data_IF_054803953153
#
_entry.id   IF_054803953153
#
_cell.length_a   1.000
_cell.length_b   1.000
_cell.length_c   1.000
_cell.angle_alpha   90.00
_cell.angle_beta   90.00
_cell.angle_gamma   90.00
#
_symmetry.space_group_name_H-M   'P 1'
#
loop_
_entity.id
_entity.type
_entity.pdbx_description
1 polymer ?
#
# COMPACT_ATOMS: atom_id res chain seq x y z
N UNK A 1 -52.92 -31.94 -3.07
CA UNK A 1 -52.27 -31.20 -2.46
C UNK A 1 -50.45 -31.91 -2.75
N UNK A 2 -50.19 -31.46 -3.96
CA UNK A 2 -48.32 -31.80 -4.15
C UNK A 2 -47.66 -30.61 -3.37
N UNK A 3 -47.17 -31.07 -2.70
CA UNK A 3 -46.04 -30.01 -1.90
C UNK A 3 -45.07 -30.15 -2.90
N UNK A 4 -44.40 -29.00 -3.58
CA UNK A 4 -43.31 -29.18 -4.63
C UNK A 4 -42.43 -28.67 -3.37
N UNK A 5 -41.53 -29.52 -2.56
CA UNK A 5 -40.26 -29.36 -1.78
C UNK A 5 -39.09 -28.48 -2.32
N UNK A 6 -38.94 -27.49 -2.79
CA UNK A 6 -37.68 -26.35 -3.26
C UNK A 6 -36.64 -26.94 -2.22
N UNK A 7 -35.69 -28.39 -2.80
CA UNK A 7 -34.51 -28.07 -2.77
C UNK A 7 -34.23 -26.79 -3.09
N UNK A 8 -33.62 -25.78 -1.84
CA UNK A 8 -32.48 -24.96 -2.11
C UNK A 8 -31.08 -25.70 -2.18
N UNK A 9 -30.35 -26.06 -3.32
CA UNK A 9 -29.04 -26.51 -3.28
C UNK A 9 -28.29 -25.49 -2.40
N UNK A 10 -27.49 -26.02 -1.34
CA UNK A 10 -26.23 -25.16 -0.64
C UNK A 10 -25.42 -25.45 -1.31
N UNK A 11 -25.15 -24.65 -2.89
CA UNK A 11 -24.29 -24.54 -3.46
C UNK A 11 -23.20 -23.33 -2.12
N UNK A 12 -22.39 -23.86 -0.72
CA UNK A 12 -21.98 -23.13 -0.02
C UNK A 12 -21.56 -21.95 -0.33
N UNK A 13 -21.85 -20.72 0.28
CA UNK A 13 -21.03 -19.35 -0.29
C UNK A 13 -19.35 -19.75 -0.51
N UNK A 14 -18.66 -19.54 -1.43
CA UNK A 14 -17.41 -19.10 -1.97
C UNK A 14 -16.97 -17.72 -1.23
N UNK A 15 -16.16 -17.88 0.38
CA UNK A 15 -15.88 -16.53 0.50
C UNK A 15 -14.53 -16.15 -0.11
N UNK A 16 -13.44 -17.19 -0.85
CA UNK A 16 -13.00 -16.51 -2.14
C UNK A 16 -14.08 -15.95 -3.05
N UNK A 17 -14.67 -15.69 -3.88
CA UNK A 17 -15.51 -15.03 -4.36
C UNK A 17 -15.97 -13.96 -4.03
N UNK A 18 -16.83 -14.20 -2.79
CA UNK A 18 -17.17 -13.12 -2.34
C UNK A 18 -16.31 -11.89 -1.50
N UNK A 19 -15.36 -12.43 -1.31
CA UNK A 19 -14.33 -11.13 -0.87
C UNK A 19 -14.00 -10.72 -2.25
N UNK A 20 -13.71 -10.98 -3.33
CA UNK A 20 -13.51 -10.35 -4.98
C UNK A 20 -14.73 -9.48 -5.18
N UNK A 21 -16.32 -10.08 -4.69
CA UNK A 21 -17.85 -9.09 -5.27
C UNK A 21 -17.60 -8.32 -4.50
N UNK A 22 -17.60 -8.58 -3.14
CA UNK A 22 -18.08 -7.74 -2.08
C UNK A 22 -17.35 -7.68 -0.41
N UNK A 23 -16.07 -7.69 -0.74
CA UNK A 23 -15.59 -7.22 0.59
C UNK A 23 -15.97 -7.22 2.01
N UNK A 24 -16.91 -5.72 1.75
CA UNK A 24 -17.44 -5.19 2.34
C UNK A 24 -18.53 -6.12 3.16
N UNK A 25 -19.38 -6.99 2.38
CA UNK A 25 -20.41 -7.96 2.41
C UNK A 25 -19.76 -9.22 3.76
N UNK A 26 -18.59 -9.70 3.16
CA UNK A 26 -17.62 -10.27 3.88
C UNK A 26 -17.11 -10.39 5.41
N UNK A 27 -16.72 -9.17 5.14
CA UNK A 27 -15.88 -8.34 6.17
C UNK A 27 -17.27 -8.16 7.50
N UNK A 28 -18.55 -7.88 7.20
CA UNK A 28 -19.84 -7.39 7.59
C UNK A 28 -20.10 -8.53 8.80
N UNK A 29 -19.38 -9.56 8.12
CA UNK A 29 -19.96 -10.92 8.64
C UNK A 29 -18.71 -12.23 9.74
N UNK A 30 -17.98 -11.01 9.67
CA UNK A 30 -16.50 -11.69 10.04
C UNK A 30 -16.66 -12.13 11.39
N UNK A 31 -16.46 -11.94 12.15
CA UNK A 31 -16.86 -11.91 13.88
C UNK A 31 -17.54 -13.47 14.00
N UNK A 32 -18.74 -13.48 13.22
CA UNK A 32 -19.64 -14.53 13.36
C UNK A 32 -19.38 -15.67 12.55
N UNK A 33 -18.44 -15.53 11.55
CA UNK A 33 -17.70 -16.57 10.99
C UNK A 33 -16.90 -17.65 11.55
N UNK A 34 -15.87 -16.27 11.92
CA UNK A 34 -14.70 -16.48 12.56
C UNK A 34 -15.39 -17.75 14.17
N UNK A 35 -16.12 -17.12 14.70
CA UNK A 35 -16.79 -17.90 16.04
C UNK A 35 -16.97 -19.36 15.41
N UNK A 36 -17.54 -19.78 14.20
CA UNK A 36 -17.83 -21.09 14.22
C UNK A 36 -16.87 -21.60 12.98
N UNK A 37 -16.12 -21.27 12.04
CA UNK A 37 -14.90 -21.44 11.20
C UNK A 37 -13.81 -20.71 11.85
N UNK A 38 -13.34 -20.65 12.77
CA UNK A 38 -12.07 -20.11 13.37
C UNK A 38 -10.65 -21.03 12.59
N UNK A 39 -10.54 -22.02 12.15
CA UNK A 39 -9.47 -23.25 11.74
C UNK A 39 -9.84 -23.26 10.24
N UNK A 40 -10.71 -22.50 9.19
CA UNK A 40 -10.91 -22.58 8.29
C UNK A 40 -9.91 -21.51 7.55
N UNK A 41 -8.70 -22.27 6.95
CA UNK A 41 -7.55 -21.76 6.22
C UNK A 41 -8.60 -20.94 4.90
N UNK A 42 -9.03 -21.30 4.09
CA UNK A 42 -10.47 -20.80 3.25
C UNK A 42 -10.84 -19.29 3.77
N UNK A 43 -11.54 -19.52 4.65
CA UNK A 43 -12.17 -18.07 5.28
C UNK A 43 -11.27 -17.25 5.64
N UNK A 44 -9.80 -17.97 6.51
CA UNK A 44 -8.79 -16.93 6.92
C UNK A 44 -8.82 -16.12 5.54
N UNK A 45 -8.25 -16.61 4.57
CA UNK A 45 -7.60 -16.15 3.60
C UNK A 45 -8.18 -15.03 2.64
N UNK A 46 -10.08 -15.56 2.82
CA UNK A 46 -10.54 -14.82 1.94
C UNK A 46 -11.30 -13.56 2.71
N UNK A 47 -10.58 -13.55 4.14
CA UNK A 47 -11.13 -12.43 5.25
C UNK A 47 -9.62 -11.60 4.80
N UNK A 48 -8.62 -12.05 4.87
CA UNK A 48 -7.25 -11.03 4.92
C UNK A 48 -7.23 -10.57 3.35
N UNK A 49 -7.71 -11.25 2.65
CA UNK A 49 -8.02 -10.66 0.77
C UNK A 49 -8.98 -9.23 0.70
N UNK A 50 -10.25 -9.86 1.54
CA UNK A 50 -11.04 -8.65 1.79
C UNK A 50 -10.39 -7.42 2.54
N UNK A 51 -9.52 -7.74 3.57
CA UNK A 51 -9.16 -6.23 4.14
C UNK A 51 -8.24 -5.79 3.04
N UNK A 52 -7.56 -6.49 2.73
CA UNK A 52 -6.36 -5.67 2.06
C UNK A 52 -6.94 -4.96 0.43
N UNK A 53 -8.71 -5.92 -0.02
CA UNK A 53 -9.01 -4.91 -1.17
C UNK A 53 -9.16 -3.63 -0.97
N UNK A 54 -9.74 -3.90 0.20
CA UNK A 54 -10.54 -2.64 0.83
C UNK A 54 -9.30 -1.38 1.30
N UNK A 55 -8.25 -2.03 1.60
CA UNK A 55 -7.22 -1.20 2.45
C UNK A 55 -6.71 -0.30 0.89
N UNK A 56 -6.23 -1.39 -0.21
CA UNK A 56 -6.00 -0.42 -1.56
C UNK A 56 -7.44 0.55 -2.11
N UNK A 57 -8.34 0.59 -2.05
CA UNK A 57 -8.89 1.55 -2.27
C UNK A 57 -9.19 2.71 -1.22
N UNK A 58 -8.85 2.28 -0.06
CA UNK A 58 -9.16 3.38 0.29
C UNK A 58 -7.41 4.29 0.34
N UNK A 59 -6.62 3.56 0.21
CA UNK A 59 -5.29 4.03 -0.38
C UNK A 59 -5.46 4.92 -1.53
N UNK A 60 -6.13 4.56 -2.46
CA UNK A 60 -6.56 4.75 -3.89
C UNK A 60 -7.18 6.30 -3.60
N UNK A 61 -8.08 6.31 -2.61
CA UNK A 61 -9.15 7.56 -2.07
C UNK A 61 -7.93 8.74 -1.47
N UNK A 62 -6.99 8.23 -1.35
CA UNK A 62 -6.20 8.73 -0.32
C UNK A 62 -6.68 8.85 1.26
N UNK A 63 -7.18 8.12 1.79
CA UNK A 63 -7.62 7.95 3.10
C UNK A 63 -7.19 6.85 3.84
N UNK A 64 -5.66 7.45 3.70
CA UNK A 64 -4.89 6.91 4.56
C UNK A 64 -5.00 6.03 6.24
N UNK A 65 -5.52 6.60 7.02
CA UNK A 65 -5.80 5.84 8.21
C UNK A 65 -6.65 4.97 7.98
N UNK A 66 -8.15 4.71 7.09
CA UNK A 66 -8.67 3.71 6.89
C UNK A 66 -7.81 2.44 6.53
N UNK A 67 -7.01 2.92 5.26
CA UNK A 67 -6.33 2.19 4.56
C UNK A 67 -5.73 1.54 5.72
N UNK A 68 -4.66 1.83 6.23
CA UNK A 68 -3.74 1.14 7.50
C UNK A 68 -4.69 0.42 8.57
N UNK A 69 -5.65 0.72 8.91
CA UNK A 69 -6.92 -0.21 9.62
C UNK A 69 -6.96 -1.62 8.93
N UNK A 70 -7.47 -1.31 7.69
CA UNK A 70 -7.65 -2.59 7.35
C UNK A 70 -6.65 -3.40 6.80
N UNK A 71 -5.00 -3.03 6.40
CA UNK A 71 -3.93 -3.23 6.35
C UNK A 71 -3.31 -4.38 8.04
N UNK A 72 -3.89 -3.47 8.93
CA UNK A 72 -3.57 -3.95 10.52
C UNK A 72 -4.43 -5.73 10.35
N UNK A 73 -5.95 -5.48 10.76
CA UNK A 73 -6.67 -6.42 10.21
C UNK A 73 -6.49 -7.33 9.23
N UNK A 74 -5.97 -7.58 8.18
CA UNK A 74 -5.36 -8.19 7.37
C UNK A 74 -4.12 -8.90 7.79
N UNK A 75 -3.16 -8.45 9.09
CA UNK A 75 -2.12 -8.77 9.57
C UNK A 75 -2.78 -9.38 11.16
N UNK A 76 -3.41 -8.96 10.89
CA UNK A 76 -3.91 -9.63 12.55
C UNK A 76 -4.49 -11.05 12.32
N UNK A 77 -5.41 -11.18 11.21
CA UNK A 77 -5.70 -12.48 10.51
C UNK A 77 -4.67 -13.27 10.16
N UNK A 78 -3.58 -13.22 9.76
CA UNK A 78 -2.47 -12.94 8.84
C UNK A 78 -1.12 -12.17 8.75
N UNK A 79 -0.48 -12.41 9.68
CA UNK A 79 0.75 -11.68 10.02
C UNK A 79 2.12 -11.66 8.91
N UNK A 80 1.75 -13.37 8.32
CA UNK A 80 2.86 -13.04 7.02
C UNK A 80 2.23 -12.63 5.78
N UNK A 81 0.93 -12.36 5.51
CA UNK A 81 0.57 -11.69 4.21
C UNK A 81 1.29 -10.42 3.70
N UNK A 82 2.71 -10.83 2.64
CA UNK A 82 3.66 -9.41 2.22
C UNK A 82 2.93 -8.33 1.47
N UNK A 83 1.29 -8.95 0.94
CA UNK A 83 0.74 -7.32 0.17
C UNK A 83 0.19 -6.69 1.03
N UNK A 84 -0.03 -6.90 2.70
CA UNK A 84 -0.70 -6.03 3.73
C UNK A 84 0.52 -5.62 4.15
N UNK A 85 1.64 -6.22 4.65
CA UNK A 85 2.85 -5.70 4.93
C UNK A 85 3.20 -4.36 4.12
N UNK A 86 3.45 -4.78 2.76
CA UNK A 86 4.02 -3.83 1.58
C UNK A 86 3.17 -2.80 2.27
N UNK A 87 1.89 -2.36 1.84
CA UNK A 87 0.70 -1.67 1.63
C UNK A 87 0.76 -0.98 2.68
N UNK A 88 0.76 -1.14 4.00
CA UNK A 88 0.70 -0.61 5.09
C UNK A 88 2.11 -0.25 5.02
N UNK A 89 3.13 -0.21 5.03
CA UNK A 89 4.50 0.18 4.99
C UNK A 89 4.19 1.97 4.29
N UNK A 90 3.47 1.43 3.08
CA UNK A 90 3.85 2.93 2.05
C UNK A 90 2.52 3.70 3.01
N UNK A 91 1.37 3.24 3.17
CA UNK A 91 0.46 4.00 4.00
C UNK A 91 0.70 4.87 4.87
N UNK A 92 1.25 4.00 5.92
CA UNK A 92 2.23 4.78 7.34
C UNK A 92 3.29 5.73 6.98
N UNK A 93 4.17 5.47 5.60
CA UNK A 93 4.92 6.61 5.08
C UNK A 93 4.13 7.84 4.62
N UNK A 94 2.93 7.39 3.89
CA UNK A 94 2.31 8.64 3.59
C UNK A 94 1.68 9.61 4.33
N UNK A 95 1.25 8.73 5.77
CA UNK A 95 0.97 9.49 7.04
C UNK A 95 1.83 10.32 7.68
N UNK A 96 3.05 9.66 7.49
CA UNK A 96 4.11 10.49 8.43
C UNK A 96 4.71 11.71 6.92
N UNK A 97 5.06 11.06 5.94
CA UNK A 97 4.69 12.50 4.60
C UNK A 97 4.12 13.44 4.79
N UNK A 98 2.82 13.63 5.15
CA UNK A 98 2.09 13.91 5.18
C UNK A 98 1.51 15.23 5.87
N UNK A 99 2.26 14.81 7.55
CA UNK A 99 2.55 15.49 8.75
C UNK A 99 3.88 16.27 8.45
N UNK A 100 4.89 16.19 7.92
CA UNK A 100 5.81 16.48 6.95
C UNK A 100 7.33 17.35 8.37
N UNK A 101 7.06 17.01 9.69
CA UNK A 101 7.51 16.92 10.52
C UNK A 101 9.28 16.18 10.56
N UNK A 102 10.35 16.94 10.37
CA UNK A 102 11.52 16.09 10.42
C UNK A 102 11.72 14.52 10.86
N UNK A 103 11.46 14.59 12.18
CA UNK A 103 11.59 13.31 12.13
C UNK A 103 10.63 12.06 11.66
N UNK A 104 9.26 12.49 11.57
CA UNK A 104 8.53 11.67 10.58
C UNK A 104 8.87 11.91 9.62
N UNK A 105 9.52 12.50 8.71
CA UNK A 105 9.79 12.01 7.61
C UNK A 105 11.25 11.49 7.06
N UNK A 106 12.05 11.39 8.50
CA UNK A 106 12.70 10.25 8.96
C UNK A 106 12.19 8.90 9.20
N UNK A 107 11.40 8.66 9.88
CA UNK A 107 10.33 7.82 9.73
C UNK A 107 9.54 7.31 8.68
N UNK A 108 9.19 8.37 7.74
CA UNK A 108 8.90 7.75 6.09
C UNK A 108 9.64 6.96 5.17
N UNK A 109 10.26 7.60 5.63
CA UNK A 109 11.91 6.97 4.70
C UNK A 109 12.32 5.89 4.93
N UNK A 110 12.00 5.15 6.77
CA UNK A 110 12.19 3.87 7.05
C UNK A 110 11.07 3.09 7.04
N UNK A 111 10.06 3.79 6.59
CA UNK A 111 9.15 2.91 6.17
C UNK A 111 8.85 2.24 4.71
N UNK A 112 8.87 3.27 3.75
CA UNK A 112 9.61 3.35 2.20
C UNK A 112 10.52 2.33 1.86
N UNK A 113 11.59 2.19 2.82
CA UNK A 113 12.73 1.87 2.39
C UNK A 113 12.67 0.05 2.84
N UNK A 114 12.11 -0.31 3.76
CA UNK A 114 11.09 -1.17 4.32
C UNK A 114 10.45 -1.88 3.39
N UNK A 115 9.39 -1.31 2.60
CA UNK A 115 8.44 -1.88 1.56
C UNK A 115 9.21 -2.05 -0.10
N UNK A 116 10.37 -1.16 0.06
CA UNK A 116 11.35 -1.73 -1.19
C UNK A 116 12.48 -3.19 -0.70
N UNK A 117 12.37 -3.43 0.00
CA UNK A 117 13.35 -4.37 0.78
C UNK A 117 12.01 -5.39 0.49
N UNK A 118 10.88 -5.85 1.15
CA UNK A 118 10.02 -6.17 1.14
C UNK A 118 9.09 -6.65 -0.59
N UNK A 119 9.71 -5.81 -1.24
CA UNK A 119 9.30 -6.10 -2.98
C UNK A 119 10.20 -5.49 -3.96
N UNK A 120 11.27 -6.04 -4.00
CA UNK A 120 12.70 -5.29 -4.39
C UNK A 120 12.21 -4.86 -5.88
N UNK A 121 11.71 -5.42 -6.58
CA UNK A 121 11.13 -4.98 -8.32
C UNK A 121 10.30 -3.71 -8.08
N UNK A 122 9.41 -3.32 -7.06
CA UNK A 122 8.68 -1.88 -7.07
C UNK A 122 9.52 -0.64 -6.73
N UNK A 123 9.07 0.00 -8.13
CA UNK A 123 9.94 1.05 -7.79
C UNK A 123 8.94 2.31 -7.07
N UNK A 124 7.78 2.06 -6.98
CA UNK A 124 6.76 3.23 -5.94
C UNK A 124 7.43 3.75 -4.82
N UNK A 125 8.01 2.80 -3.61
CA UNK A 125 8.67 2.96 -2.39
C UNK A 125 9.84 4.29 -2.39
N UNK A 126 10.55 3.70 -3.96
CA UNK A 126 12.24 4.51 -3.62
C UNK A 126 11.79 6.19 -4.46
N UNK A 127 10.66 6.27 -5.20
CA UNK A 127 9.46 7.35 -5.68
C UNK A 127 9.37 8.34 -4.13
N UNK A 128 8.41 7.75 -3.62
CA UNK A 128 8.04 8.17 -1.89
C UNK A 128 9.23 8.66 -1.41
N UNK A 129 10.42 7.81 -0.97
CA UNK A 129 11.68 8.26 -0.77
C UNK A 129 12.30 9.74 -1.04
N UNK A 130 12.47 9.57 -2.46
CA UNK A 130 12.47 11.27 -3.02
C UNK A 130 12.13 12.00 -2.87
N UNK A 131 10.93 12.03 -2.40
CA UNK A 131 9.93 13.12 -2.28
C UNK A 131 9.85 13.37 -0.74
N UNK A 132 9.96 12.69 -0.09
CA UNK A 132 10.76 12.45 1.62
C UNK A 132 11.61 13.20 1.82
N UNK A 133 12.70 12.87 1.25
CA UNK A 133 14.32 13.73 1.20
C UNK A 133 13.96 15.50 0.73
N UNK A 134 13.23 15.58 -0.88
CA UNK A 134 13.02 16.73 -0.70
C UNK A 134 12.22 17.77 -0.18
N UNK A 135 11.42 17.11 1.08
CA UNK A 135 10.75 17.91 1.84
C UNK A 135 11.32 17.53 3.31
N UNK A 136 12.49 16.91 3.48
CA UNK A 136 13.54 17.55 4.63
C UNK A 136 14.55 18.20 4.31
N UNK A 137 14.48 18.56 3.07
CA UNK A 137 16.06 19.28 2.62
C UNK A 137 15.95 19.46 0.96
N UNK A 138 16.02 20.59 0.63
CA UNK A 138 15.87 20.94 -1.38
C UNK A 138 17.37 20.78 -1.56
N UNK A 139 18.16 20.49 -1.41
CA UNK A 139 19.98 20.61 -1.61
C UNK A 139 20.48 19.67 -1.52
N UNK A 140 20.40 18.58 -0.50
CA UNK A 140 20.64 17.57 -0.47
C UNK A 140 20.43 16.11 -2.25
N UNK A 141 20.48 16.95 -3.23
CA UNK A 141 20.39 17.01 -4.14
C UNK A 141 21.00 15.00 -4.47
N UNK A 142 21.90 14.72 -4.37
CA UNK A 142 22.73 13.02 -4.25
C UNK A 142 21.44 12.05 -3.84
N UNK A 143 21.01 12.04 -2.66
CA UNK A 143 19.98 11.39 -2.38
C UNK A 143 18.65 11.13 -3.15
N UNK A 144 18.17 12.49 -3.27
CA UNK A 144 17.07 12.78 -3.91
C UNK A 144 17.36 11.99 -5.07
N UNK A 145 17.90 12.46 -6.29
CA UNK A 145 18.05 11.99 -7.40
C UNK A 145 18.65 10.28 -7.58
N UNK A 146 19.10 10.11 -6.76
CA UNK A 146 19.50 8.51 -6.57
C UNK A 146 17.98 7.89 -6.35
N UNK A 147 17.77 8.15 -5.31
CA UNK A 147 16.20 7.66 -5.24
C UNK A 147 15.18 7.38 -6.55
N UNK A 148 15.20 8.62 -7.02
CA UNK A 148 14.27 8.68 -8.31
C UNK A 148 15.02 7.76 -9.29
N UNK A 149 15.78 7.80 -9.56
CA UNK A 149 16.55 7.06 -10.41
C UNK A 149 16.50 5.40 -10.26
N UNK A 150 16.62 5.13 -9.13
CA UNK A 150 15.68 3.70 -8.45
C UNK A 150 14.57 3.59 -8.72
N UNK A 151 13.82 4.64 -8.35
CA UNK A 151 12.56 4.18 -8.80
C UNK A 151 12.30 4.07 -10.37
N UNK A 152 12.75 4.62 -11.20
CA UNK A 152 12.52 4.94 -12.59
C UNK A 152 13.14 3.70 -13.72
N UNK A 153 14.36 3.28 -12.64
CA UNK A 153 14.36 1.63 -12.94
C UNK A 153 13.69 0.48 -12.79
N UNK A 154 12.81 0.47 -11.69
CA UNK A 154 12.03 -0.44 -11.54
C UNK A 154 10.73 -0.26 -12.04
N UNK A 155 9.82 -1.06 -11.74
CA UNK A 155 8.42 -1.50 -12.10
C UNK A 155 7.58 -0.80 -11.16
N UNK A 156 6.93 0.18 -11.44
CA UNK A 156 5.52 1.12 -11.31
C UNK A 156 4.43 1.69 -11.51
N UNK A 157 3.38 2.22 -11.96
CA UNK A 157 2.31 2.52 -12.90
C UNK A 157 3.05 3.59 -13.32
N UNK A 158 2.52 3.56 -15.29
CA UNK A 158 2.93 4.31 -15.68
C UNK A 158 2.50 5.89 -15.28
N UNK A 159 1.52 6.45 -14.85
CA UNK A 159 1.56 8.00 -14.11
C UNK A 159 2.77 8.22 -13.19
N UNK A 160 2.98 7.29 -12.12
CA UNK A 160 3.97 7.38 -10.92
C UNK A 160 5.44 7.60 -12.23
N UNK A 161 5.27 6.10 -12.73
CA UNK A 161 6.99 6.84 -13.71
C UNK A 161 6.85 8.12 -14.31
N UNK A 162 5.66 8.60 -15.38
CA UNK A 162 5.83 10.16 -15.74
C UNK A 162 6.35 10.46 -14.53
N UNK A 163 5.43 10.81 -13.93
CA UNK A 163 6.03 12.13 -12.47
C UNK A 163 7.11 11.91 -11.79
N UNK A 164 7.84 10.92 -11.61
CA UNK A 164 9.07 10.52 -11.41
C UNK A 164 10.21 10.78 -12.06
N UNK A 165 9.78 10.81 -13.56
CA UNK A 165 10.92 11.30 -14.75
C UNK A 165 10.62 12.58 -14.46
N UNK A 166 9.37 13.60 -14.22
CA UNK A 166 9.39 14.68 -14.29
C UNK A 166 10.10 15.46 -13.44
N UNK A 167 9.97 14.78 -11.95
CA UNK A 167 10.59 15.35 -10.88
C UNK A 167 12.32 14.76 -10.92
N UNK A 168 12.32 14.16 -11.44
CA UNK A 168 13.92 13.72 -11.38
C UNK A 168 14.62 15.15 -12.15
N UNK A 169 14.32 15.37 -13.31
CA UNK A 169 14.57 16.29 -14.48
C UNK A 169 14.73 17.66 -13.54
N UNK A 170 13.62 17.84 -13.01
CA UNK A 170 13.28 19.63 -12.66
C UNK A 170 14.42 19.17 -11.29
N UNK A 171 14.70 18.24 -10.73
CA UNK A 171 15.62 18.24 -9.34
C UNK A 171 17.14 18.06 -9.98
N UNK A 172 17.23 17.61 -10.95
CA UNK A 172 18.80 17.49 -11.83
C UNK A 172 19.16 19.10 -12.34
N UNK A 173 18.28 19.81 -13.13
CA UNK A 173 17.89 20.90 -13.48
C UNK A 173 18.53 22.11 -11.73
N UNK A 174 17.88 22.23 -11.00
CA UNK A 174 18.05 22.64 -9.54
C UNK A 174 19.90 22.74 -8.92
N UNK A 175 19.94 21.66 -9.37
CA UNK A 175 21.39 20.96 -8.47
C UNK A 175 22.33 21.52 -9.80
N UNK A 176 22.04 21.50 -11.25
CA UNK A 176 22.77 22.47 -12.18
C UNK A 176 22.67 24.30 -11.83
N UNK A 177 21.96 24.64 -11.35
CA UNK A 177 21.69 26.15 -11.22
C UNK A 177 22.48 26.35 -10.51
N UNK A 178 22.14 25.15 -8.96
CA UNK A 178 23.41 25.99 -7.76
C UNK A 178 24.81 25.51 -8.01
N UNK A 179 25.31 24.74 -9.15
CA UNK A 179 26.60 24.24 -9.09
C UNK A 179 26.87 25.68 -10.35
N UNK A 180 26.46 26.34 -10.49
CA UNK A 180 26.72 27.05 -11.68
C UNK A 180 27.00 28.27 -11.01
N UNK A 181 26.03 28.47 -10.23
CA UNK A 181 25.96 30.01 -9.15
C UNK A 181 27.04 30.03 -8.23
N UNK A 182 27.90 29.04 -7.61
CA UNK A 182 28.93 28.86 -6.71
C UNK A 182 30.08 28.69 -7.42
N UNK A 183 30.07 28.87 -9.21
CA UNK A 183 31.46 28.98 -9.53
C UNK A 183 31.83 30.44 -9.85
#
# INVERSE_FOLDING_TARGET
MSYIVLIYNCAGVSYTKLSQDNPEALIAMQDSLLLRQSKSANLVNALVNAHVQIGIRATAEHNFNKASNHFHQALELNNKDTTAQYNLLLVEGHILLKKGNKNGLWDAIEKYARAGSLRQTQGEPHYWMAQAYLKLGDTDFDLILESYEKAINLSMGKDLLSQAQKDYNHTLDRKKQLDTFWK
#
